data_IF_934137507078
#
_entry.id   IF_934137507078
#
_cell.length_a   1.000
_cell.length_b   1.000
_cell.length_c   1.000
_cell.angle_alpha   90.00
_cell.angle_beta   90.00
_cell.angle_gamma   90.00
#
_symmetry.space_group_name_H-M   'P 1'
#
loop_
_entity.id
_entity.type
_entity.pdbx_description
1 polymer ?
#
# COMPACT_ATOMS: atom_id res chain seq x y z
N UNK A 1 -9.87 -6.56 21.49
CA UNK A 1 -10.64 -8.18 21.61
C UNK A 1 -11.84 -8.34 20.82
N UNK A 2 -12.32 -9.06 19.97
CA UNK A 2 -13.28 -9.33 19.27
C UNK A 2 -14.34 -8.92 20.37
N UNK A 3 -15.80 -8.74 20.21
CA UNK A 3 -17.22 -8.78 21.28
C UNK A 3 -17.27 -10.31 21.05
N UNK A 4 -17.03 -11.18 22.19
CA UNK A 4 -17.72 -12.27 21.62
C UNK A 4 -19.08 -12.26 21.54
N UNK A 5 -19.64 -13.11 21.06
CA UNK A 5 -21.27 -13.19 20.88
C UNK A 5 -21.35 -13.85 22.49
N UNK A 6 -23.20 -13.49 23.03
CA UNK A 6 -23.69 -13.88 24.15
C UNK A 6 -23.70 -15.44 24.26
N UNK A 7 -23.41 -16.01 25.50
CA UNK A 7 -23.31 -17.30 25.46
C UNK A 7 -22.14 -18.04 25.18
N UNK A 8 -21.37 -17.54 24.61
CA UNK A 8 -19.88 -18.15 24.70
C UNK A 8 -19.13 -18.17 25.98
N UNK A 9 -18.69 -19.02 25.98
CA UNK A 9 -17.67 -19.26 27.88
C UNK A 9 -16.13 -19.92 27.17
N UNK A 10 -15.61 -19.64 28.34
CA UNK A 10 -13.98 -19.52 28.39
C UNK A 10 -13.35 -20.93 27.19
N UNK A 11 -13.58 -21.85 27.31
CA UNK A 11 -13.96 -23.22 26.26
C UNK A 11 -13.94 -23.05 24.87
N UNK A 12 -15.13 -22.22 24.91
CA UNK A 12 -15.49 -21.75 23.01
C UNK A 12 -14.21 -20.85 22.47
N UNK A 13 -13.60 -19.76 23.85
CA UNK A 13 -12.53 -18.96 22.99
C UNK A 13 -11.23 -19.74 23.07
N UNK A 14 -11.05 -20.44 23.64
CA UNK A 14 -9.76 -21.52 23.40
C UNK A 14 -9.99 -22.12 22.24
N UNK A 15 -11.06 -22.88 21.91
CA UNK A 15 -11.45 -23.63 20.86
C UNK A 15 -10.89 -22.43 19.52
N UNK A 16 -11.54 -21.22 19.94
CA UNK A 16 -11.54 -20.57 18.88
C UNK A 16 -10.01 -19.80 18.68
N UNK A 17 -9.05 -19.86 19.56
CA UNK A 17 -7.98 -18.94 19.70
C UNK A 17 -7.13 -20.19 18.79
N UNK A 18 -7.29 -21.37 19.00
CA UNK A 18 -6.24 -22.41 18.74
C UNK A 18 -6.63 -22.73 17.12
N UNK A 19 -7.88 -22.53 16.97
CA UNK A 19 -7.69 -22.84 15.08
C UNK A 19 -7.44 -21.73 14.54
N UNK A 20 -7.46 -20.57 14.98
CA UNK A 20 -7.28 -19.28 14.63
C UNK A 20 -5.78 -19.37 14.28
N UNK A 21 -5.19 -19.67 14.96
CA UNK A 21 -3.91 -19.98 14.72
C UNK A 21 -3.04 -20.71 14.42
N UNK A 22 -3.47 -22.35 14.18
CA UNK A 22 -3.40 -23.12 14.13
C UNK A 22 -3.60 -23.51 12.90
N UNK A 23 -4.96 -22.84 11.60
CA UNK A 23 -5.67 -23.41 10.54
C UNK A 23 -6.47 -23.77 10.51
N UNK A 24 -7.06 -25.05 9.46
CA UNK A 24 -7.79 -25.69 9.48
C UNK A 24 -7.44 -27.15 10.74
N UNK A 25 -7.78 -27.50 11.57
CA UNK A 25 -7.46 -28.25 12.91
C UNK A 25 -8.79 -29.38 13.02
N UNK A 26 -7.97 -30.87 12.41
CA UNK A 26 -9.49 -32.11 12.98
C UNK A 26 -9.87 -31.84 14.50
N UNK A 27 -10.96 -32.41 14.69
CA UNK A 27 -11.53 -32.64 15.97
C UNK A 27 -10.36 -33.52 17.32
N UNK A 28 -9.83 -34.03 16.95
CA UNK A 28 -9.04 -34.86 17.27
C UNK A 28 -7.75 -33.56 17.79
N UNK A 29 -7.34 -32.92 16.77
CA UNK A 29 -6.11 -31.90 16.85
C UNK A 29 -6.70 -30.84 18.17
N UNK A 30 -7.97 -30.47 17.81
CA UNK A 30 -8.40 -29.62 19.06
C UNK A 30 -8.82 -29.94 20.25
N UNK A 31 -9.22 -31.11 20.50
CA UNK A 31 -9.56 -31.93 21.79
C UNK A 31 -8.16 -32.41 22.61
N UNK A 32 -7.05 -32.78 21.63
CA UNK A 32 -5.62 -32.92 22.01
C UNK A 32 -5.12 -31.53 22.83
N UNK A 33 -5.04 -30.63 21.80
CA UNK A 33 -4.80 -29.04 22.52
C UNK A 33 -5.50 -28.83 23.66
N UNK A 34 -6.98 -28.85 23.79
CA UNK A 34 -7.60 -28.27 24.85
C UNK A 34 -7.82 -29.38 26.43
N UNK A 35 -7.28 -30.28 25.78
CA UNK A 35 -7.16 -31.07 26.87
C UNK A 35 -8.93 -32.48 27.35
N UNK A 36 -9.75 -31.49 26.44
CA UNK A 36 -11.01 -32.04 26.65
C UNK A 36 -11.54 -33.16 25.68
N UNK A 37 -12.35 -34.05 26.11
CA UNK A 37 -12.71 -35.02 25.58
C UNK A 37 -13.77 -34.86 24.18
N UNK A 38 -13.64 -35.22 22.74
CA UNK A 38 -13.89 -35.27 21.55
C UNK A 38 -15.60 -34.48 21.62
N UNK A 39 -16.03 -35.76 22.35
CA UNK A 39 -17.49 -35.16 22.42
C UNK A 39 -18.21 -34.04 23.17
N UNK A 40 -16.73 -34.00 24.37
CA UNK A 40 -17.34 -31.95 24.60
C UNK A 40 -16.85 -30.93 23.10
N UNK A 41 -15.80 -31.14 22.83
CA UNK A 41 -15.17 -30.47 21.49
C UNK A 41 -15.66 -30.19 20.78
N UNK A 42 -16.64 -31.18 20.24
CA UNK A 42 -17.91 -31.03 19.48
C UNK A 42 -19.13 -30.58 19.68
N UNK A 43 -19.32 -30.26 21.01
CA UNK A 43 -20.87 -29.49 21.09
C UNK A 43 -20.57 -28.06 21.15
N UNK A 44 -18.92 -27.67 21.37
CA UNK A 44 -18.39 -26.56 21.44
C UNK A 44 -18.76 -26.18 20.04
N UNK A 45 -17.60 -26.86 18.93
CA UNK A 45 -17.72 -26.46 17.70
C UNK A 45 -18.82 -26.39 17.19
N UNK A 46 -19.74 -27.52 17.27
CA UNK A 46 -21.01 -26.70 16.80
C UNK A 46 -22.29 -25.64 16.96
N UNK A 47 -21.53 -25.44 18.48
CA UNK A 47 -22.23 -23.71 18.63
C UNK A 47 -21.31 -23.10 18.03
N UNK A 48 -20.16 -22.77 18.13
CA UNK A 48 -19.66 -21.70 17.78
C UNK A 48 -19.79 -21.60 15.81
N UNK A 49 -20.18 -23.01 15.78
CA UNK A 49 -20.56 -22.82 13.86
C UNK A 49 -21.90 -21.82 13.73
N UNK A 50 -22.83 -22.61 15.08
CA UNK A 50 -24.14 -22.13 15.01
C UNK A 50 -24.52 -20.53 15.10
N UNK A 51 -23.34 -19.86 16.06
CA UNK A 51 -22.79 -18.57 15.95
C UNK A 51 -22.39 -17.91 15.12
N UNK A 52 -21.80 -18.48 13.72
CA UNK A 52 -20.86 -18.10 13.06
C UNK A 52 -19.81 -17.76 13.33
N UNK A 53 -18.91 -18.25 13.95
CA UNK A 53 -17.51 -18.09 15.13
C UNK A 53 -16.50 -19.29 14.24
N UNK A 54 -16.99 -20.05 13.77
CA UNK A 54 -16.34 -21.21 12.90
C UNK A 54 -16.84 -21.59 12.07
N UNK A 55 -16.22 -22.12 11.14
CA UNK A 55 -16.81 -23.46 9.96
C UNK A 55 -16.47 -24.45 10.36
N UNK A 56 -17.66 -25.66 10.57
CA UNK A 56 -17.13 -26.97 9.96
C UNK A 56 -16.74 -27.78 8.64
N UNK A 57 -16.38 -28.38 8.52
CA UNK A 57 -15.87 -29.06 6.35
C UNK A 57 -15.89 -30.09 7.20
N UNK A 58 -16.80 -31.35 6.38
CA UNK A 58 -15.99 -32.99 6.15
C UNK A 58 -15.12 -33.03 4.82
N UNK A 59 -14.01 -33.57 5.23
CA UNK A 59 -13.43 -34.21 3.97
C UNK A 59 -12.63 -35.33 4.07
N UNK A 60 -12.77 -36.48 3.34
CA UNK A 60 -12.47 -37.77 3.39
C UNK A 60 -13.21 -38.52 4.73
N UNK A 61 -14.29 -37.72 5.49
CA UNK A 61 -14.57 -38.61 6.39
C UNK A 61 -13.72 -38.30 7.90
N UNK A 62 -13.19 -37.29 7.82
CA UNK A 62 -12.67 -36.08 9.03
C UNK A 62 -13.38 -34.97 8.83
N UNK A 63 -13.90 -34.29 9.82
CA UNK A 63 -14.22 -33.44 10.37
C UNK A 63 -13.44 -32.36 10.27
N UNK A 64 -13.36 -31.23 9.77
CA UNK A 64 -12.33 -29.74 9.72
C UNK A 64 -12.89 -28.71 10.56
N UNK A 65 -12.31 -27.94 11.40
CA UNK A 65 -12.69 -27.33 12.11
C UNK A 65 -12.33 -25.88 11.77
N UNK A 66 -12.16 -24.50 11.02
CA UNK A 66 -11.79 -23.55 10.50
C UNK A 66 -12.48 -22.25 10.87
N UNK A 67 -11.39 -20.76 10.79
CA UNK A 67 -12.42 -20.12 10.62
C UNK A 67 -13.71 -19.65 9.29
N UNK A 68 -14.39 -19.27 9.61
CA UNK A 68 -15.45 -19.14 8.73
C UNK A 68 -14.90 -18.53 7.59
N UNK A 69 -14.39 -18.50 5.87
CA UNK A 69 -14.03 -17.88 5.01
C UNK A 69 -14.46 -16.58 4.95
N UNK A 70 -13.62 -15.49 5.55
CA UNK A 70 -14.05 -14.04 5.35
C UNK A 70 -15.03 -14.15 4.60
N UNK A 71 -16.61 -13.35 4.21
CA UNK A 71 -17.00 -13.23 3.12
C UNK A 71 -16.26 -12.67 2.10
N UNK A 72 -16.54 -12.89 1.40
CA UNK A 72 -15.35 -12.57 0.17
C UNK A 72 -15.28 -10.91 -0.65
N UNK A 73 -14.41 -10.13 0.77
CA UNK A 73 -14.02 -9.01 0.53
C UNK A 73 -13.42 -8.88 -0.48
N UNK A 74 -14.05 -7.93 -1.27
CA UNK A 74 -12.94 -7.40 -2.41
C UNK A 74 -11.84 -6.35 -1.96
N UNK A 75 -10.62 -6.93 -2.01
CA UNK A 75 -9.81 -5.98 -1.62
C UNK A 75 -9.51 -5.33 -2.62
N UNK A 76 -9.52 -3.62 -2.69
CA UNK A 76 -8.96 -3.31 -3.70
C UNK A 76 -7.58 -2.38 -3.21
N UNK A 77 -6.59 -2.71 -4.36
CA UNK A 77 -5.10 -1.94 -4.02
C UNK A 77 -5.09 -1.28 -5.06
N UNK A 78 -4.72 0.08 -4.92
CA UNK A 78 -4.44 1.45 -5.45
C UNK A 78 -2.91 1.29 -5.42
N UNK A 79 -2.79 1.91 -6.42
CA UNK A 79 -0.96 1.94 -6.94
C UNK A 79 -1.05 3.01 -8.12
N UNK A 80 0.28 4.35 -8.50
CA UNK A 80 0.13 4.71 -9.38
C UNK A 80 0.66 4.43 -10.37
N UNK A 81 0.75 5.49 -11.59
CA UNK A 81 0.89 4.47 -13.14
C UNK A 81 2.60 4.76 -13.23
N UNK A 82 3.36 4.13 -12.58
CA UNK A 82 4.56 4.76 -12.55
C UNK A 82 5.15 2.96 -12.57
N UNK A 83 6.45 2.83 -13.19
CA UNK A 83 7.89 2.07 -13.00
C UNK A 83 7.88 1.70 -11.89
N UNK A 84 7.47 1.76 -10.33
CA UNK A 84 8.13 2.15 -9.23
C UNK A 84 7.77 0.52 -8.05
N UNK A 85 6.67 -0.49 -8.82
CA UNK A 85 6.24 -1.15 -7.83
C UNK A 85 5.97 -2.40 -8.62
N UNK A 86 6.75 -3.37 -8.99
CA UNK A 86 7.00 -4.08 -9.83
C UNK A 86 6.56 -5.87 -8.55
N UNK A 87 6.98 -5.48 -7.62
CA UNK A 87 6.34 -6.44 -6.50
C UNK A 87 5.56 -6.44 -5.97
N UNK A 88 4.28 -5.51 -6.22
CA UNK A 88 3.05 -5.45 -6.18
C UNK A 88 2.41 -6.79 -6.89
N UNK A 89 2.68 -7.11 -7.80
CA UNK A 89 2.01 -8.79 -8.37
C UNK A 89 2.23 -10.07 -7.23
N UNK A 90 3.30 -10.15 -6.85
CA UNK A 90 3.26 -10.92 -5.87
C UNK A 90 2.30 -10.53 -4.26
N UNK A 91 2.71 -9.29 -4.11
CA UNK A 91 1.65 -8.91 -2.77
C UNK A 91 0.37 -9.34 -3.23
N UNK A 92 -0.30 -8.48 -4.78
CA UNK A 92 -1.72 -9.30 -5.01
C UNK A 92 -2.30 -10.47 -4.86
N UNK A 93 -0.92 -11.76 -5.22
CA UNK A 93 -1.22 -12.90 -5.00
C UNK A 93 -1.56 -13.21 -3.54
N UNK A 94 -0.35 -12.80 -2.75
CA UNK A 94 -0.56 -13.22 -1.43
C UNK A 94 -1.99 -12.40 -0.80
N UNK A 95 -2.61 -11.26 -1.14
CA UNK A 95 -3.90 -10.68 -0.41
C UNK A 95 -4.63 -11.49 -1.61
N UNK A 96 -4.58 -12.14 -2.04
CA UNK A 96 -5.78 -13.33 -2.90
C UNK A 96 -5.76 -14.19 -2.08
N UNK A 97 -4.99 -14.84 -1.77
CA UNK A 97 -4.71 -16.15 -0.77
C UNK A 97 -5.55 -16.01 0.66
N UNK A 98 -5.61 -14.84 1.04
CA UNK A 98 -6.24 -13.97 2.29
C UNK A 98 -8.02 -13.46 1.94
N UNK A 99 -7.77 -13.40 1.27
CA UNK A 99 -9.47 -12.61 0.81
C UNK A 99 -10.38 -13.11 -0.26
N UNK A 100 -9.50 -13.93 -1.05
CA UNK A 100 -10.44 -14.56 -2.23
C UNK A 100 -10.71 -13.56 -3.38
N UNK A 101 -10.62 -12.41 -3.35
CA UNK A 101 -10.86 -11.07 -4.30
C UNK A 101 -10.15 -10.34 -4.10
N UNK A 102 -9.19 -10.21 -5.02
CA UNK A 102 -8.25 -8.61 -4.80
C UNK A 102 -8.42 -7.71 -6.58
N UNK A 103 -8.44 -6.42 -6.33
CA UNK A 103 -8.87 -6.44 -7.53
C UNK A 103 -7.58 -4.69 -7.14
N UNK A 104 -6.65 -4.50 -8.51
CA UNK A 104 -5.34 -3.92 -8.83
C UNK A 104 -6.89 -1.96 -9.28
N UNK A 105 -6.08 -1.07 -8.96
CA UNK A 105 -6.25 -0.04 -9.26
C UNK A 105 -5.41 1.05 -9.72
N UNK A 106 -5.02 1.20 -10.51
CA UNK A 106 -4.33 1.97 -11.06
C UNK A 106 -4.58 3.69 -11.18
N UNK A 107 -4.11 4.85 -10.65
CA UNK A 107 -4.19 6.13 -10.48
C UNK A 107 -3.05 7.18 -11.31
N UNK A 108 -3.14 8.21 -11.74
CA UNK A 108 -2.65 8.89 -12.27
C UNK A 108 -2.27 10.47 -11.17
N UNK A 109 -3.28 10.07 -10.67
CA UNK A 109 -3.30 11.30 -9.43
C UNK A 109 -3.35 10.64 -7.62
N UNK A 110 -2.31 10.80 -7.33
CA UNK A 110 -2.09 10.53 -5.96
C UNK A 110 -2.86 10.92 -4.51
N UNK A 111 -3.11 11.77 -4.67
CA UNK A 111 -4.82 12.55 -3.76
C UNK A 111 -5.92 11.41 -4.25
N UNK A 112 -6.04 11.56 -5.50
CA UNK A 112 -7.40 10.41 -5.64
C UNK A 112 -7.27 9.40 -5.08
N UNK A 113 -6.11 8.91 -5.36
CA UNK A 113 -6.01 7.66 -4.33
C UNK A 113 -6.09 7.52 -3.04
N UNK A 114 -5.65 8.67 -2.28
CA UNK A 114 -5.84 8.83 -1.19
C UNK A 114 -7.48 9.03 -0.57
N UNK A 115 -8.16 9.74 -1.48
CA UNK A 115 -9.34 10.35 -1.19
C UNK A 115 -10.04 8.63 -1.23
N UNK A 116 -9.92 8.14 -2.00
CA UNK A 116 -10.69 6.45 -2.19
C UNK A 116 -10.14 5.79 -1.29
N UNK A 117 -8.90 5.86 -0.53
CA UNK A 117 -8.67 4.92 0.35
C UNK A 117 -9.17 5.49 1.69
N UNK A 118 -9.55 7.02 2.12
CA UNK A 118 -9.92 7.66 3.20
C UNK A 118 -11.45 7.04 2.85
N UNK A 119 -12.28 7.59 1.93
CA UNK A 119 -13.17 6.77 2.05
C UNK A 119 -13.51 5.19 2.07
N UNK A 120 -12.95 4.28 1.82
CA UNK A 120 -12.37 3.05 1.80
C UNK A 120 -13.16 2.71 0.23
N UNK A 121 -13.38 2.69 -0.31
CA UNK A 121 -13.36 2.81 -1.68
C UNK A 121 -12.38 1.67 -1.99
N UNK A 122 -11.09 2.01 -2.35
CA UNK A 122 -9.85 1.31 -1.48
C UNK A 122 -9.88 0.97 -0.41
N UNK A 123 -9.21 -0.53 0.14
CA UNK A 123 -8.67 -1.05 1.11
C UNK A 123 -7.31 -0.44 1.31
N UNK A 124 -6.39 -0.70 0.47
CA UNK A 124 -4.50 -0.82 0.00
C UNK A 124 -4.31 0.40 -0.61
N UNK A 125 -3.22 0.95 -0.37
CA UNK A 125 -2.77 1.93 -1.66
C UNK A 125 -1.43 2.01 -1.62
N UNK A 126 -0.31 1.70 -2.43
CA UNK A 126 0.82 2.55 -2.26
C UNK A 126 1.06 4.42 -2.72
N UNK A 127 1.36 4.69 -1.66
CA UNK A 127 0.64 6.12 -1.97
C UNK A 127 2.23 6.94 -1.89
N UNK A 128 2.67 7.89 -2.46
CA UNK A 128 3.53 8.59 -1.97
C UNK A 128 3.62 9.19 -0.58
N UNK A 129 4.84 9.37 0.43
CA UNK A 129 4.81 9.94 1.70
C UNK A 129 4.10 10.85 1.97
N UNK A 130 4.42 12.01 1.52
CA UNK A 130 3.51 13.43 1.97
C UNK A 130 1.99 12.89 2.00
N UNK A 131 1.55 12.62 0.63
CA UNK A 131 0.01 11.89 0.29
C UNK A 131 -0.49 11.39 1.19
N UNK A 132 0.37 10.29 1.89
CA UNK A 132 -0.25 9.00 2.97
C UNK A 132 0.01 9.76 4.38
N UNK A 133 0.82 10.75 4.63
CA UNK A 133 0.85 12.00 5.91
C UNK A 133 -0.52 12.64 5.77
N UNK A 134 -0.88 13.17 4.36
CA UNK A 134 -1.79 13.96 4.56
C UNK A 134 -2.99 13.57 5.14
N UNK A 135 -3.49 12.23 3.94
CA UNK A 135 -4.79 11.11 4.14
C UNK A 135 -4.51 10.58 5.68
N UNK A 136 -3.76 10.29 6.08
CA UNK A 136 -3.93 9.71 7.70
C UNK A 136 -4.54 11.22 8.68
N UNK A 137 -4.02 12.65 8.41
CA UNK A 137 -4.12 13.57 9.26
C UNK A 137 -5.95 14.03 9.21
N UNK A 138 -5.81 14.32 7.71
CA UNK A 138 -7.70 14.36 7.26
C UNK A 138 -8.70 13.92 7.29
N UNK A 139 -7.98 11.95 7.21
CA UNK A 139 -8.44 11.49 7.54
C UNK A 139 -9.02 11.00 8.76
N UNK A 140 -8.50 11.99 9.48
CA UNK A 140 -8.56 10.98 11.55
C UNK A 140 -7.75 10.21 11.90
N UNK A 141 -6.57 9.78 11.24
CA UNK A 141 -6.22 8.12 11.78
C UNK A 141 -6.98 6.84 11.12
N UNK A 142 -8.00 7.36 9.89
CA UNK A 142 -8.57 6.13 9.24
C UNK A 142 -7.63 5.63 7.92
N UNK A 143 -6.44 6.42 7.56
CA UNK A 143 -5.42 5.76 6.75
C UNK A 143 -3.58 5.30 7.50
N UNK A 144 -3.32 4.65 7.23
CA UNK A 144 -2.48 4.27 8.59
C UNK A 144 -1.15 3.51 6.95
N UNK A 145 -0.16 3.83 7.09
CA UNK A 145 1.21 3.15 6.45
C UNK A 145 1.47 1.93 7.55
N UNK A 146 1.47 1.36 6.88
CA UNK A 146 1.62 0.19 7.61
C UNK A 146 2.63 -0.97 6.83
N UNK A 147 3.00 -0.41 6.09
CA UNK A 147 4.47 -1.18 5.28
C UNK A 147 5.60 -0.50 4.68
N UNK A 148 6.29 -0.98 4.11
CA UNK A 148 7.09 -0.83 3.09
C UNK A 148 6.91 -0.07 1.80
N UNK A 149 7.93 0.31 0.56
CA UNK A 149 7.70 0.46 -0.49
C UNK A 149 9.08 1.15 -1.08
N UNK A 150 9.22 1.68 -1.94
CA UNK A 150 10.19 1.92 -2.71
C UNK A 150 10.39 3.71 -2.45
N UNK A 151 11.59 3.95 -2.97
CA UNK A 151 12.54 5.44 -2.97
C UNK A 151 13.39 5.66 -4.32
N UNK A 152 14.01 6.64 -4.21
CA UNK A 152 14.10 7.13 -5.72
C UNK A 152 13.25 7.14 -7.27
N UNK A 153 13.92 7.44 -8.24
CA UNK A 153 13.17 7.59 -9.61
C UNK A 153 12.25 8.70 -9.86
N UNK A 154 12.47 9.69 -8.80
CA UNK A 154 11.89 10.92 -8.76
C UNK A 154 13.14 11.97 -9.13
N UNK A 155 12.59 13.29 -9.83
CA UNK A 155 13.72 14.36 -10.67
C UNK A 155 13.07 15.45 -11.23
N UNK A 156 13.67 16.49 -10.67
CA UNK A 156 13.35 17.99 -11.78
C UNK A 156 13.76 17.87 -13.22
N UNK A 157 12.56 17.93 -13.93
CA UNK A 157 13.33 18.73 -15.37
C UNK A 157 12.80 20.08 -15.88
N UNK A 158 13.71 20.57 -16.65
CA UNK A 158 14.14 22.12 -16.93
C UNK A 158 13.84 21.98 -18.52
N UNK A 159 12.77 22.75 -18.81
CA UNK A 159 11.93 23.12 -20.18
C UNK A 159 13.12 24.61 -20.34
N UNK A 160 13.63 24.65 -21.92
CA UNK A 160 14.48 25.90 -22.48
C UNK A 160 13.82 27.12 -21.68
N UNK A 161 12.24 27.36 -21.89
CA UNK A 161 11.67 28.48 -22.14
C UNK A 161 10.38 27.88 -20.68
N UNK A 162 9.69 29.38 -20.32
CA UNK A 162 8.78 29.43 -19.35
C UNK A 162 8.38 29.48 -18.26
N UNK A 163 8.06 30.04 -17.53
CA UNK A 163 7.78 30.34 -16.29
C UNK A 163 7.17 29.97 -15.54
N UNK A 164 8.10 29.52 -13.77
CA UNK A 164 7.23 28.70 -13.01
C UNK A 164 7.33 27.37 -13.22
N UNK A 165 6.93 26.77 -12.53
CA UNK A 165 6.88 24.95 -12.40
C UNK A 165 6.04 24.66 -12.20
N UNK A 166 5.57 22.81 -12.92
CA UNK A 166 4.70 22.07 -12.15
C UNK A 166 4.66 21.00 -11.75
N UNK A 167 3.99 20.59 -10.63
CA UNK A 167 3.83 19.71 -9.33
C UNK A 167 2.45 18.63 -9.77
N UNK A 168 2.58 17.56 -8.91
CA UNK A 168 1.39 17.03 -8.48
C UNK A 168 0.77 17.42 -6.99
N UNK A 169 -0.44 17.80 -6.75
CA UNK A 169 -1.02 18.29 -5.58
C UNK A 169 -0.46 17.33 -4.36
N UNK A 170 -0.20 17.41 -3.37
CA UNK A 170 0.13 16.30 -2.07
C UNK A 170 0.79 15.52 -2.20
N UNK A 171 1.61 15.93 -2.51
CA UNK A 171 2.55 14.65 -3.47
C UNK A 171 3.94 14.80 -3.03
N UNK A 172 5.01 13.85 -3.01
CA UNK A 172 6.73 14.20 -2.93
C UNK A 172 6.96 15.02 -3.74
N UNK A 173 6.46 15.31 -5.05
CA UNK A 173 6.70 16.44 -6.23
C UNK A 173 6.84 17.77 -5.78
N UNK A 174 5.88 18.01 -4.85
CA UNK A 174 6.12 19.73 -4.49
C UNK A 174 7.62 19.73 -3.61
N UNK A 175 7.44 18.21 -2.64
CA UNK A 175 9.07 18.36 -1.42
C UNK A 175 10.50 18.31 -2.17
N UNK A 176 10.10 17.58 -3.84
CA UNK A 176 11.43 17.92 -4.81
C UNK A 176 10.98 19.04 -5.40
N UNK A 177 10.31 19.59 -5.39
CA UNK A 177 10.32 21.07 -5.89
C UNK A 177 10.97 21.97 -4.95
N UNK A 178 10.74 21.96 -3.60
CA UNK A 178 11.01 22.94 -2.59
C UNK A 178 12.49 22.94 -2.74
N UNK A 179 12.95 20.91 -2.86
CA UNK A 179 14.52 20.76 -2.21
C UNK A 179 15.35 21.43 -3.32
N UNK A 180 14.65 21.70 -4.68
CA UNK A 180 15.27 22.15 -5.93
C UNK A 180 15.56 23.44 -6.18
N UNK A 181 14.96 24.47 -4.93
CA UNK A 181 14.69 25.75 -5.36
C UNK A 181 13.91 26.16 -6.44
N UNK A 182 12.83 25.43 -6.83
CA UNK A 182 11.95 25.74 -7.93
C UNK A 182 11.39 27.05 -7.53
N UNK A 183 11.27 28.20 -8.24
CA UNK A 183 10.46 29.75 -8.31
C UNK A 183 9.76 29.68 -9.31
N UNK A 184 8.88 31.14 -8.87
CA UNK A 184 8.01 31.09 -9.65
C UNK A 184 6.53 30.41 -9.53
N UNK A 185 5.92 30.91 -10.25
CA UNK A 185 4.53 30.38 -10.17
C UNK A 185 4.19 28.56 -9.72
N UNK A 186 3.76 27.91 -8.65
CA UNK A 186 3.08 26.74 -8.52
C UNK A 186 2.41 26.18 -9.04
N UNK A 187 2.00 25.30 -10.55
CA UNK A 187 1.10 25.28 -11.28
C UNK A 187 0.77 23.63 -11.01
N UNK A 188 -0.61 23.40 -10.71
CA UNK A 188 -1.17 21.41 -10.43
C UNK A 188 -1.10 21.06 -11.45
N UNK A 189 -0.59 19.47 -12.09
CA UNK A 189 -1.07 18.95 -13.01
C UNK A 189 -1.82 17.46 -12.25
N UNK A 190 -2.55 17.25 -13.15
CA UNK A 190 -3.25 15.84 -12.59
C UNK A 190 -2.93 14.54 -13.03
N UNK A 191 -1.21 14.75 -13.76
CA UNK A 191 -0.63 13.24 -14.49
C UNK A 191 0.72 13.53 -14.64
N UNK A 192 1.55 13.14 -14.99
CA UNK A 192 3.22 13.12 -15.06
C UNK A 192 2.95 13.41 -16.79
N UNK A 193 2.31 13.09 -17.55
CA UNK A 193 1.88 13.35 -18.91
C UNK A 193 1.80 15.00 -19.14
N UNK A 194 0.95 15.31 -17.89
CA UNK A 194 0.35 16.75 -18.13
C UNK A 194 1.57 17.48 -17.58
N UNK A 195 2.55 16.94 -17.05
CA UNK A 195 3.76 17.98 -16.33
C UNK A 195 4.57 17.84 -17.74
N UNK A 196 5.09 16.75 -18.17
CA UNK A 196 5.87 16.60 -19.28
C UNK A 196 5.54 17.04 -20.27
N UNK A 197 4.39 17.60 -20.58
CA UNK A 197 3.80 18.17 -21.81
C UNK A 197 4.23 19.55 -22.01
N UNK A 198 3.80 20.19 -20.45
CA UNK A 198 3.65 21.40 -19.93
C UNK A 198 5.09 22.05 -20.33
N UNK A 199 6.25 21.25 -19.80
CA UNK A 199 8.10 21.62 -19.72
C UNK A 199 7.82 21.37 -21.65
N UNK A 200 7.69 20.02 -22.08
CA UNK A 200 8.04 20.44 -23.31
C UNK A 200 7.79 21.23 -24.37
N UNK A 201 6.36 21.74 -24.05
CA UNK A 201 5.99 22.85 -24.85
C UNK A 201 6.57 24.30 -24.43
N UNK A 202 7.16 24.06 -23.45
CA UNK A 202 7.18 25.53 -22.96
C UNK A 202 6.44 25.96 -22.05
N UNK A 203 5.53 25.90 -21.66
CA UNK A 203 4.36 26.28 -20.80
C UNK A 203 4.44 26.68 -19.49
N UNK A 204 5.60 25.62 -19.03
CA UNK A 204 6.14 25.59 -17.65
C UNK A 204 7.73 25.47 -17.96
N UNK A 205 8.44 26.50 -16.87
CA UNK A 205 9.87 26.66 -16.86
C UNK A 205 10.46 25.54 -16.42
N UNK A 206 10.05 24.53 -15.49
CA UNK A 206 10.04 23.19 -14.73
C UNK A 206 8.98 22.14 -14.63
N UNK A 207 9.30 21.48 -13.98
CA UNK A 207 8.14 20.42 -13.45
C UNK A 207 9.08 18.95 -12.71
N UNK A 208 8.23 18.53 -12.19
CA UNK A 208 8.83 17.29 -11.28
C UNK A 208 7.88 15.88 -11.44
N UNK A 209 9.05 15.31 -11.78
CA UNK A 209 8.56 14.00 -12.82
C UNK A 209 9.15 12.91 -12.19
N UNK A 210 8.14 11.45 -12.43
CA UNK A 210 9.36 10.34 -11.77
C UNK A 210 8.79 9.20 -12.90
N UNK A 211 9.66 8.36 -13.09
CA UNK A 211 10.50 6.91 -13.97
C UNK A 211 8.46 6.37 -14.28
N UNK A 212 8.35 6.02 -15.49
CA UNK A 212 9.83 6.51 -16.67
C UNK A 212 9.62 7.68 -17.61
N UNK A 213 9.02 8.74 -17.03
CA UNK A 213 8.20 9.53 -17.17
C UNK A 213 9.83 10.88 -17.15
N UNK A 214 10.15 10.64 -16.09
CA UNK A 214 11.84 11.19 -15.86
C UNK A 214 12.56 10.96 -17.21
N UNK A 215 12.70 9.77 -17.41
CA UNK A 215 13.67 9.32 -18.57
C UNK A 215 13.06 9.46 -20.03
N UNK A 216 11.96 9.78 -19.92
CA UNK A 216 11.67 10.18 -21.70
C UNK A 216 11.75 11.73 -21.69
N UNK A 217 11.62 12.45 -20.26
CA UNK A 217 11.91 13.90 -20.41
C UNK A 217 13.36 14.20 -21.12
N UNK A 218 14.39 13.39 -20.52
CA UNK A 218 15.93 13.24 -20.74
C UNK A 218 16.11 13.02 -21.95
N UNK A 219 15.60 11.35 -22.58
CA UNK A 219 15.60 11.38 -23.67
C UNK A 219 14.83 12.40 -24.79
N UNK A 220 14.13 13.10 -24.55
CA UNK A 220 13.44 14.25 -25.08
C UNK A 220 14.25 15.22 -25.31
N UNK A 221 15.62 15.53 -24.74
CA UNK A 221 16.32 16.19 -24.34
C UNK A 221 16.23 17.77 -23.55
N UNK A 222 14.93 17.08 -22.83
CA UNK A 222 15.84 18.32 -21.22
C UNK A 222 16.66 17.81 -20.11
N UNK A 223 17.00 18.85 -19.63
CA UNK A 223 17.59 18.76 -18.03
C UNK A 223 16.90 17.72 -17.25
N UNK A 224 17.21 16.49 -16.70
CA UNK A 224 16.88 16.18 -15.93
C UNK A 224 17.65 15.85 -14.82
N UNK A 225 17.69 16.37 -13.36
CA UNK A 225 18.05 16.61 -12.10
C UNK A 225 17.71 15.18 -10.78
N UNK A 226 17.95 14.36 -10.78
CA UNK A 226 17.42 13.30 -9.81
C UNK A 226 16.99 14.46 -8.24
N UNK A 227 15.92 13.86 -7.75
CA UNK A 227 15.46 14.44 -6.35
C UNK A 227 15.69 13.26 -5.47
N UNK A 228 16.60 13.09 -4.25
CA UNK A 228 16.76 12.61 -3.72
C UNK A 228 15.79 12.21 -2.77
N UNK A 229 15.00 10.98 -2.40
CA UNK A 229 14.07 10.55 -1.50
C UNK A 229 14.56 9.53 -1.22
N UNK A 230 14.76 9.00 0.01
CA UNK A 230 14.69 7.29 0.23
C UNK A 230 13.71 6.64 0.25
N UNK A 231 13.00 7.37 0.50
CA UNK A 231 11.70 6.75 0.71
C UNK A 231 10.41 7.49 0.39
N UNK A 232 9.48 7.01 -0.99
CA UNK A 232 9.10 8.15 -1.96
C UNK A 232 7.61 7.56 -1.75
N UNK A 233 6.88 6.23 -1.88
CA UNK A 233 5.96 5.47 -1.64
C UNK A 233 6.20 4.18 -0.73
N UNK A 234 4.78 4.44 0.26
CA UNK A 234 4.40 3.49 0.75
C UNK A 234 3.74 2.82 1.01
N UNK A 235 3.02 1.53 1.63
CA UNK A 235 1.84 0.88 1.79
C UNK A 235 1.39 1.03 2.95
N UNK A 236 -0.32 2.17 2.60
CA UNK A 236 -0.66 2.37 3.17
C UNK A 236 -2.36 1.77 3.06
N UNK A 237 -2.84 1.62 4.49
CA UNK A 237 -4.40 0.68 4.44
C UNK A 237 -5.22 1.86 4.66
N UNK A 238 -6.35 1.41 4.82
CA UNK A 238 -7.43 2.06 5.47
C UNK A 238 -7.78 0.66 6.91
N UNK A 239 -8.54 1.97 7.32
CA UNK A 239 -9.10 1.08 9.05
C UNK A 239 -9.86 0.01 8.72
N UNK A 240 -10.41 -0.04 7.72
CA UNK A 240 -11.46 -1.40 7.42
C UNK A 240 -10.79 -2.40 7.30
N UNK A 241 -9.37 -2.71 7.35
CA UNK A 241 -8.78 -3.82 7.19
C UNK A 241 -7.90 -3.90 8.73
N UNK A 242 -7.87 -3.39 9.38
CA UNK A 242 -7.35 -2.62 10.91
C UNK A 242 -6.84 -3.98 11.41
N UNK A 243 -7.77 -4.73 11.80
CA UNK A 243 -7.36 -6.45 11.97
C UNK A 243 -6.24 -7.90 11.49
N UNK A 244 -5.81 -7.38 9.66
CA UNK A 244 -5.07 -8.12 9.41
C UNK A 244 -3.53 -6.87 8.82
N UNK A 245 -3.21 -5.94 9.44
CA UNK A 245 -2.28 -4.85 8.92
C UNK A 245 -1.27 -5.58 9.29
N UNK A 246 -0.60 -6.71 10.38
CA UNK A 246 0.76 -7.08 10.32
C UNK A 246 0.62 -8.62 9.27
N UNK A 247 -0.27 -9.22 8.98
CA UNK A 247 -0.25 -9.53 8.12
C UNK A 247 -0.08 -9.17 6.33
N UNK A 248 -0.57 -8.38 6.27
CA UNK A 248 -0.34 -7.40 5.44
C UNK A 248 0.81 -6.83 5.24
N UNK A 249 1.22 -6.19 6.24
CA UNK A 249 2.61 -5.70 6.10
C UNK A 249 3.97 -6.79 5.93
N UNK A 250 3.79 -7.84 6.60
CA UNK A 250 4.57 -9.38 6.11
C UNK A 250 4.70 -9.65 5.32
N UNK A 251 3.67 -9.44 4.65
CA UNK A 251 3.17 -10.15 2.69
C UNK A 251 3.77 -9.32 2.12
N UNK A 252 3.93 -7.58 2.44
CA UNK A 252 4.61 -6.75 1.37
C UNK A 252 5.77 -7.01 1.68
N UNK A 253 6.33 -6.94 3.02
CA UNK A 253 7.96 -6.99 3.20
C UNK A 253 8.24 -8.47 2.42
N UNK A 254 7.81 -9.55 2.11
CA UNK A 254 8.15 -10.54 1.76
C UNK A 254 8.20 -10.24 -0.11
N UNK A 255 7.24 -9.50 -0.71
CA UNK A 255 6.95 -9.25 -2.12
C UNK A 255 7.88 -8.13 -2.26
N UNK A 256 8.18 -7.15 -1.38
CA UNK A 256 9.43 -6.17 -1.88
C UNK A 256 10.77 -6.82 -1.97
N UNK A 257 10.86 -7.99 -1.01
CA UNK A 257 12.64 -8.83 -1.03
C UNK A 257 12.64 -8.86 -2.19
N UNK A 258 11.48 -9.03 -3.16
CA UNK A 258 11.98 -9.67 -4.49
C UNK A 258 11.63 -8.90 -5.57
N UNK A 259 11.33 -7.55 -5.04
CA UNK A 259 11.49 -6.68 -6.13
C UNK A 259 11.94 -6.85 -7.49
N UNK A 260 13.61 -7.09 -7.45
CA UNK A 260 14.45 -7.17 -8.71
C UNK A 260 14.08 -8.79 -9.32
N UNK A 261 13.78 -9.17 -9.02
CA UNK A 261 12.63 -10.97 -9.75
C UNK A 261 11.95 -10.65 -10.21
N UNK A 262 10.77 -9.88 -9.80
CA UNK A 262 9.60 -9.67 -10.02
C UNK A 262 9.03 -10.12 -11.80
N UNK A 263 8.14 -10.01 -12.10
CA UNK A 263 7.87 -9.90 -13.82
C UNK A 263 7.50 -9.36 -14.49
N UNK A 264 8.50 -8.48 -14.59
CA UNK A 264 8.37 -6.22 -15.52
C UNK A 264 7.56 -6.74 -16.76
N UNK A 265 7.12 -8.02 -17.16
CA UNK A 265 5.76 -7.69 -18.42
C UNK A 265 4.63 -7.84 -17.93
N UNK A 266 4.62 -8.79 -16.83
CA UNK A 266 3.11 -8.82 -16.57
C UNK A 266 3.03 -7.20 -15.59
N UNK A 267 3.81 -6.66 -14.86
CA UNK A 267 3.84 -5.43 -14.49
C UNK A 267 3.58 -4.33 -15.34
N UNK A 268 4.29 -4.46 -16.28
CA UNK A 268 4.02 -3.35 -17.39
C UNK A 268 2.81 -3.07 -18.04
N UNK A 269 2.36 -4.55 -18.02
CA UNK A 269 0.38 -4.55 -18.26
C UNK A 269 -0.05 -3.76 -17.87
N UNK A 270 -0.17 -3.90 -16.66
CA UNK A 270 -0.80 -3.68 -15.33
C UNK A 270 -1.05 -2.45 -15.48
N UNK A 271 0.35 -1.54 -14.85
CA UNK A 271 0.63 -0.20 -15.27
C UNK A 271 -0.04 0.49 -17.07
N UNK A 272 0.34 -0.91 -17.45
CA UNK A 272 -0.07 0.59 -18.91
C UNK A 272 0.83 0.86 -19.83
N UNK A 273 2.14 0.73 -19.11
CA UNK A 273 3.84 0.76 -19.87
C UNK A 273 4.16 0.19 -20.21
N UNK A 274 5.38 0.64 -21.20
CA UNK A 274 6.20 0.37 -22.27
C UNK A 274 7.00 -0.74 -21.21
N UNK A 275 7.06 -1.82 -21.65
CA UNK A 275 7.80 -2.96 -20.50
C UNK A 275 9.62 -2.69 -20.96
N UNK A 276 9.71 -2.21 -21.85
CA UNK A 276 11.26 -1.90 -21.59
C UNK A 276 11.77 -0.87 -21.24
N UNK A 277 10.80 0.58 -20.79
CA UNK A 277 10.69 1.45 -19.92
C UNK A 277 10.87 0.92 -18.25
N UNK A 278 9.68 0.32 -18.16
CA UNK A 278 9.78 0.10 -16.83
C UNK A 278 11.13 -1.03 -16.58
N UNK A 279 11.62 -1.59 -17.12
CA UNK A 279 12.52 -2.43 -16.83
C UNK A 279 14.35 -1.49 -16.92
N UNK A 280 14.05 -0.52 -17.83
CA UNK A 280 15.06 0.51 -17.60
C UNK A 280 14.81 1.94 -16.30
N UNK A 281 14.05 2.01 -16.18
CA UNK A 281 14.03 2.54 -14.77
C UNK A 281 13.80 2.23 -13.66
N UNK A 282 13.92 0.14 -13.66
CA UNK A 282 14.25 -0.01 -12.26
C UNK A 282 15.45 -0.11 -11.45
N UNK A 283 16.09 0.21 -12.24
CA UNK A 283 17.79 1.01 -11.57
C UNK A 283 17.43 1.86 -11.00
N UNK A 284 16.40 2.90 -11.22
CA UNK A 284 16.92 4.14 -10.48
C UNK A 284 16.08 4.35 -9.04
N UNK A 285 15.58 3.40 -8.70
CA UNK A 285 14.71 2.64 -7.42
C UNK A 285 15.80 1.88 -6.25
N UNK A 286 15.28 2.33 -4.82
CA UNK A 286 15.07 1.27 -4.24
C UNK A 286 14.09 0.41 -2.79
N UNK A 287 14.11 -0.18 -3.03
CA UNK A 287 12.88 -0.72 -2.00
C UNK A 287 13.71 -1.06 -0.63
N UNK A 288 12.41 -0.84 0.53
CA UNK A 288 12.67 -0.81 1.43
C UNK A 288 11.20 -1.68 1.99
N UNK A 289 11.72 -2.66 2.91
CA UNK A 289 10.91 -3.50 3.53
C UNK A 289 9.87 -3.21 4.68
N UNK A 290 10.32 -1.93 5.13
CA UNK A 290 9.47 -1.27 6.41
C UNK A 290 9.43 0.30 5.92
N UNK A 291 8.43 0.65 6.81
CA UNK A 291 9.36 2.15 6.83
C UNK A 291 10.14 2.85 7.77
N UNK A 292 11.14 4.01 7.31
CA UNK A 292 11.62 4.26 7.74
C UNK A 292 10.73 5.69 8.94
N UNK A 293 11.10 5.21 10.22
CA UNK A 293 10.00 6.68 10.97
C UNK A 293 10.90 7.41 11.04
N UNK A 294 12.17 7.52 11.34
CA UNK A 294 12.96 8.52 11.36
C UNK A 294 13.11 9.32 9.86
N UNK A 295 13.11 9.04 8.97
CA UNK A 295 13.44 9.93 7.58
C UNK A 295 11.77 10.17 7.51
N UNK A 296 10.82 9.60 7.63
CA UNK A 296 9.59 10.34 7.86
C UNK A 296 9.60 11.40 8.46
N UNK A 297 10.07 11.01 9.53
CA UNK A 297 9.89 13.00 10.62
C UNK A 297 10.47 13.86 9.96
N UNK A 298 11.65 13.36 9.66
CA UNK A 298 12.22 14.73 8.70
C UNK A 298 11.88 14.90 7.73
N UNK A 299 11.28 14.48 7.03
CA UNK A 299 10.48 14.45 5.65
C UNK A 299 9.11 15.66 5.98
N UNK A 300 8.60 15.20 7.14
CA UNK A 300 7.70 15.43 7.57
C UNK A 300 8.43 17.30 8.36
N UNK A 301 8.71 17.32 9.26
CA UNK A 301 9.62 18.41 9.45
C UNK A 301 9.95 19.50 8.51
N UNK A 302 10.29 18.66 7.34
CA UNK A 302 10.47 20.05 6.03
C UNK A 302 9.36 20.04 5.56
N UNK A 303 8.33 19.49 5.23
CA UNK A 303 6.92 19.52 5.03
C UNK A 303 6.22 20.66 5.30
N UNK A 304 5.82 20.63 6.99
CA UNK A 304 5.28 21.63 7.79
C UNK A 304 5.52 22.58 7.72
N UNK A 305 6.60 23.75 7.06
CA UNK A 305 7.09 24.85 7.29
C UNK A 305 5.94 25.18 6.01
N UNK A 306 5.38 24.10 4.85
CA UNK A 306 4.67 24.77 3.79
C UNK A 306 3.56 23.64 3.44
N UNK A 307 3.36 22.91 3.69
CA UNK A 307 2.35 21.44 3.02
C UNK A 307 1.23 21.01 3.83
N UNK A 308 1.68 20.97 5.26
CA UNK A 308 0.82 20.02 5.91
C UNK A 308 0.67 20.55 7.54
N UNK A 309 -0.67 20.29 8.29
CA UNK A 309 -0.85 20.94 9.60
C UNK A 309 -0.37 19.93 10.58
N UNK A 310 -0.06 20.29 11.56
CA UNK A 310 0.85 20.07 12.55
C UNK A 310 0.22 18.39 13.21
N UNK A 311 1.65 17.32 13.35
CA UNK A 311 1.13 16.13 14.03
C UNK A 311 2.53 15.59 13.88
N UNK A 312 2.85 13.87 13.82
CA UNK A 312 3.54 12.99 14.10
C UNK A 312 3.81 12.32 12.52
N UNK A 313 4.74 11.83 12.07
CA UNK A 313 4.72 10.51 11.30
C UNK A 313 4.34 9.33 12.18
N UNK A 314 4.89 9.38 13.31
CA UNK A 314 4.69 8.01 14.19
C UNK A 314 3.00 7.90 14.48
N UNK A 315 2.30 8.84 14.27
CA UNK A 315 0.47 8.28 14.42
C UNK A 315 0.69 7.63 13.21
N UNK A 316 0.76 8.12 12.00
CA UNK A 316 0.60 8.10 10.64
C UNK A 316 1.26 6.01 10.19
N UNK A 317 1.76 5.87 11.21
CA UNK A 317 2.45 4.42 11.23
C UNK A 317 2.24 3.45 12.18
N UNK A 318 1.64 2.28 12.06
CA UNK A 318 1.87 1.56 12.18
C UNK A 318 2.61 0.35 12.17
N UNK A 319 3.16 0.22 13.43
CA UNK A 319 4.82 -0.49 14.11
C UNK A 319 4.08 -2.27 14.25
#
# INVERSE_FOLDING_TARGET
>A
MPRWPSGTDELDQEIYRIVAEGGPLTLSEISRSVGRGKAVVFRHLRRLRSLGVLELREVGGVLLASLPPSPSRVVAVGMMRAAEYPYILELLRGLRDMYGHVRPVVYDDAWRAAEDLTAGRIQLAMLPVLTALAANRLGRGRVQIIGGGSGGGMGVVRGASGAGHMVIRVSNTELCAERAGLEGPRRYAGSAGEVLSAVMSGSAGAGVLWEPYLSIAASSGLRAEPCELSQCCLLSANSGVSGDYGRISRLASEAISRARSADLQAYARLVELPAHLVESSLRSYTFHEEPDVGYLERLLEAARRSLLPEGSAREAVVA
#
